data_IF_164168453035
#
_entry.id   IF_164168453035
#
_cell.length_a   1.000
_cell.length_b   1.000
_cell.length_c   1.000
_cell.angle_alpha   90.00
_cell.angle_beta   90.00
_cell.angle_gamma   90.00
#
_symmetry.space_group_name_H-M   'P 1'
#
loop_
_entity.id
_entity.type
_entity.pdbx_description
1 polymer ?
#
# COMPACT_ATOMS: atom_id res chain seq x y z
N UNK A 1 36.14 6.23 10.12
CA UNK A 1 36.48 6.77 11.09
C UNK A 1 35.25 7.64 11.42
N UNK A 2 34.89 8.85 10.30
CA UNK A 2 33.87 9.55 10.62
C UNK A 2 32.56 9.51 10.73
N UNK A 3 32.09 8.55 10.33
CA UNK A 3 30.43 7.80 10.83
C UNK A 3 30.63 7.24 12.18
N UNK A 4 31.61 6.71 12.82
CA UNK A 4 32.14 5.84 13.58
C UNK A 4 32.38 6.61 14.86
N UNK A 5 33.33 7.86 15.28
CA UNK A 5 32.69 8.89 15.87
C UNK A 5 31.20 9.56 15.80
N UNK A 6 31.07 9.72 14.99
CA UNK A 6 29.48 10.73 14.97
C UNK A 6 28.83 9.47 15.57
N UNK A 7 28.37 8.84 15.37
CA UNK A 7 26.99 7.84 15.71
C UNK A 7 27.51 7.79 17.00
N UNK A 8 28.79 7.21 17.44
CA UNK A 8 28.94 7.37 18.99
C UNK A 8 28.49 8.24 19.76
N UNK A 9 28.84 9.45 19.16
CA UNK A 9 28.88 10.52 20.04
C UNK A 9 27.53 11.57 19.75
N UNK A 10 26.91 11.12 18.88
CA UNK A 10 25.13 11.73 18.89
C UNK A 10 24.08 10.75 18.54
N UNK A 11 24.48 9.74 17.95
CA UNK A 11 23.34 8.29 17.84
C UNK A 11 23.16 8.65 16.13
N UNK A 12 22.11 7.49 15.76
CA UNK A 12 21.62 7.65 14.51
C UNK A 12 20.35 8.77 13.94
N UNK A 13 20.09 8.82 15.40
CA UNK A 13 18.72 9.70 14.67
C UNK A 13 18.66 11.60 14.88
N UNK A 14 20.34 12.14 15.33
CA UNK A 14 20.93 13.34 14.94
C UNK A 14 21.56 13.13 13.46
N UNK A 15 22.46 11.66 13.36
CA UNK A 15 22.73 12.01 12.07
C UNK A 15 21.94 11.96 10.46
N UNK A 16 21.15 11.18 10.85
CA UNK A 16 20.00 11.42 9.65
C UNK A 16 19.38 12.56 9.44
N UNK A 17 19.32 13.19 10.25
CA UNK A 17 18.58 14.97 10.18
C UNK A 17 19.89 15.66 9.23
N UNK A 18 20.95 15.48 9.88
CA UNK A 18 22.40 16.51 9.20
C UNK A 18 22.91 15.82 7.46
N UNK A 19 22.61 14.09 7.35
CA UNK A 19 23.00 13.50 6.37
C UNK A 19 21.59 14.16 5.10
N UNK A 20 20.23 14.48 5.70
CA UNK A 20 19.06 15.02 4.74
C UNK A 20 19.80 16.78 4.34
N UNK A 21 20.31 17.47 4.86
CA UNK A 21 20.55 18.88 5.53
C UNK A 21 21.54 19.07 4.06
N UNK A 22 22.85 17.87 3.95
CA UNK A 22 23.40 18.01 2.86
C UNK A 22 23.38 17.29 1.74
N UNK A 23 22.07 16.89 1.62
CA UNK A 23 21.45 15.91 0.43
C UNK A 23 22.23 14.11 0.44
N UNK A 24 22.78 14.02 1.23
CA UNK A 24 23.81 12.94 1.04
C UNK A 24 22.89 11.91 2.02
N UNK A 25 21.92 11.56 2.05
CA UNK A 25 20.92 10.85 2.61
C UNK A 25 20.21 9.71 1.65
N UNK A 26 20.27 9.73 0.34
CA UNK A 26 20.02 8.65 -0.76
C UNK A 26 21.41 8.71 -1.38
N UNK A 27 22.51 9.09 -1.04
CA UNK A 27 23.82 9.00 -1.85
C UNK A 27 25.02 8.05 -0.99
N UNK A 28 24.69 8.05 0.23
CA UNK A 28 25.76 7.12 0.79
C UNK A 28 26.34 6.15 0.24
N UNK A 29 25.50 5.53 -0.81
CA UNK A 29 26.73 4.67 -1.47
C UNK A 29 27.63 4.93 -2.36
N UNK A 30 27.32 6.62 -3.18
CA UNK A 30 28.53 7.28 -3.64
C UNK A 30 29.95 7.64 -3.03
N UNK A 31 30.15 7.04 -1.66
CA UNK A 31 31.52 7.11 -1.27
C UNK A 31 31.89 5.96 -1.21
N UNK A 32 31.61 4.79 -2.18
CA UNK A 32 32.44 3.67 -2.54
C UNK A 32 32.49 3.87 -4.06
N UNK A 33 33.75 3.20 -4.24
CA UNK A 33 34.08 3.42 -5.71
C UNK A 33 33.18 2.39 -6.64
N UNK A 34 32.76 3.00 -7.88
CA UNK A 34 31.62 2.43 -8.44
C UNK A 34 31.12 0.88 -8.71
N UNK A 35 32.24 0.56 -8.51
CA UNK A 35 32.29 -1.49 -8.41
C UNK A 35 31.77 -1.46 -7.28
N UNK A 36 31.96 -0.90 -6.37
CA UNK A 36 31.15 -1.41 -4.99
C UNK A 36 30.22 -0.67 -4.52
N UNK A 37 29.43 -0.14 -5.00
CA UNK A 37 27.86 0.65 -5.09
C UNK A 37 26.54 0.28 -4.57
N UNK A 38 26.61 -1.37 -4.12
CA UNK A 38 25.80 -2.18 -3.93
C UNK A 38 25.32 -1.95 -2.61
N UNK A 39 24.11 -2.20 -2.58
CA UNK A 39 23.55 -2.50 -1.15
C UNK A 39 24.30 -3.61 0.01
N UNK A 40 24.31 -4.57 -1.04
CA UNK A 40 25.05 -6.11 -0.28
C UNK A 40 26.33 -5.29 0.52
N UNK A 41 27.28 -4.98 -0.07
CA UNK A 41 28.60 -4.29 -0.27
C UNK A 41 28.68 -3.17 0.90
N UNK A 42 27.42 -2.12 0.79
CA UNK A 42 27.13 -0.98 1.91
C UNK A 42 26.78 -2.05 3.36
N UNK A 43 26.37 -2.69 3.37
CA UNK A 43 25.36 -3.33 4.35
C UNK A 43 26.54 -4.05 5.03
N UNK A 44 27.38 -4.71 4.21
CA UNK A 44 28.30 -5.67 4.91
C UNK A 44 29.59 -4.91 5.77
N UNK A 45 30.25 -3.88 4.63
CA UNK A 45 30.83 -2.88 5.03
C UNK A 45 31.08 -1.99 6.88
N UNK A 46 29.71 -2.13 6.90
CA UNK A 46 29.40 -0.98 8.12
C UNK A 46 28.75 -1.83 8.80
N UNK A 47 28.17 -2.91 8.45
CA UNK A 47 28.29 -3.97 9.80
C UNK A 47 29.24 -4.43 10.89
N UNK A 48 29.90 -5.38 9.78
CA UNK A 48 31.50 -5.22 9.87
C UNK A 48 32.36 -4.55 10.80
N UNK A 49 32.04 -3.28 10.49
CA UNK A 49 32.51 -1.93 11.40
C UNK A 49 32.14 -1.56 12.47
N UNK A 50 30.71 -2.12 13.07
CA UNK A 50 30.06 -2.23 14.24
C UNK A 50 29.09 -1.19 14.08
N UNK A 51 28.43 -0.72 12.74
CA UNK A 51 27.56 0.58 12.52
C UNK A 51 26.48 -0.03 11.85
N UNK A 52 25.61 -1.40 12.75
CA UNK A 52 24.55 -1.63 11.76
C UNK A 52 23.26 -0.60 11.58
N UNK A 53 23.34 0.40 12.47
CA UNK A 53 22.50 1.35 12.22
C UNK A 53 22.50 2.23 10.81
N UNK A 54 23.43 2.29 10.84
CA UNK A 54 23.74 2.88 9.04
C UNK A 54 23.37 2.23 8.21
N UNK A 55 23.59 0.86 8.24
CA UNK A 55 23.11 0.21 7.31
C UNK A 55 21.81 0.25 7.05
N UNK A 56 21.15 -0.23 7.81
CA UNK A 56 19.17 -0.34 8.76
C UNK A 56 19.23 1.24 7.87
N UNK A 57 19.51 2.47 8.39
CA UNK A 57 19.10 3.86 7.27
C UNK A 57 19.45 3.62 6.52
N UNK A 58 20.33 3.31 5.77
CA UNK A 58 20.50 2.99 4.28
C UNK A 58 19.56 2.55 3.28
N UNK A 59 19.21 1.07 4.12
CA UNK A 59 18.24 0.08 3.32
C UNK A 59 16.84 0.64 3.50
N UNK A 60 16.43 1.22 4.50
CA UNK A 60 15.05 1.58 4.48
C UNK A 60 15.12 2.85 3.48
N UNK A 61 16.10 4.22 3.51
CA UNK A 61 16.03 5.47 2.35
C UNK A 61 16.37 4.62 1.10
N UNK A 62 16.61 3.50 0.67
CA UNK A 62 16.86 3.21 -0.79
C UNK A 62 15.00 2.26 -0.84
N UNK A 63 14.60 1.59 -0.06
CA UNK A 63 13.16 1.24 -0.04
C UNK A 63 12.28 1.99 0.16
N UNK A 64 12.32 3.51 0.36
CA UNK A 64 11.84 4.28 0.39
C UNK A 64 11.66 5.13 -0.91
N UNK A 65 13.12 5.21 -1.35
CA UNK A 65 13.01 5.54 -2.55
C UNK A 65 12.37 4.77 -3.69
N UNK A 66 12.66 3.48 -3.68
CA UNK A 66 11.78 2.17 -4.54
C UNK A 66 10.85 2.93 -4.75
N UNK A 67 9.79 2.45 -3.37
CA UNK A 67 8.57 3.14 -3.58
C UNK A 67 8.46 4.16 -3.93
N UNK A 68 8.81 5.21 -3.64
CA UNK A 68 7.81 6.37 -4.39
C UNK A 68 8.48 6.48 -5.84
N UNK A 69 9.20 5.74 -6.11
CA UNK A 69 9.81 5.88 -7.90
C UNK A 69 8.45 5.22 -8.34
N UNK A 70 8.28 3.92 -7.72
CA UNK A 70 7.34 2.86 -8.56
C UNK A 70 5.86 3.55 -8.56
N UNK A 71 5.57 4.39 -7.61
CA UNK A 71 4.15 5.62 -7.46
C UNK A 71 4.34 6.41 -8.45
N UNK A 72 5.58 7.12 -8.46
CA UNK A 72 5.63 8.42 -9.76
C UNK A 72 5.25 7.62 -11.25
N UNK A 73 6.18 6.46 -11.03
CA UNK A 73 6.28 6.09 -12.66
C UNK A 73 4.63 5.28 -13.22
N UNK A 74 4.03 4.54 -12.08
CA UNK A 74 2.78 4.46 -11.97
C UNK A 74 1.75 5.39 -12.49
N UNK A 75 1.75 6.29 -11.83
CA UNK A 75 1.20 7.68 -12.03
C UNK A 75 1.20 8.22 -13.49
N UNK A 76 2.79 8.12 -14.40
CA UNK A 76 3.19 8.38 -15.25
C UNK A 76 2.59 7.27 -16.51
N UNK A 77 2.56 6.03 -16.30
CA UNK A 77 1.56 5.30 -17.39
C UNK A 77 0.09 5.69 -17.13
N UNK A 78 -0.81 5.86 -16.01
CA UNK A 78 -1.71 5.99 -15.55
C UNK A 78 -2.21 7.32 -16.30
N UNK A 79 -1.13 8.43 -16.41
CA UNK A 79 -1.51 9.72 -17.44
C UNK A 79 -1.70 9.55 -19.22
N UNK A 80 -0.81 8.74 -18.79
CA UNK A 80 -0.41 7.96 -20.55
C UNK A 80 -1.44 6.96 -21.12
N UNK A 81 -2.36 6.61 -20.13
CA UNK A 81 -3.69 5.47 -20.85
C UNK A 81 -2.49 4.15 -20.68
N UNK A 82 -1.22 3.63 -20.94
CA UNK A 82 -0.84 2.94 -20.92
C UNK A 82 -1.89 1.23 -20.63
N UNK A 83 -1.57 0.41 -21.21
CA UNK A 83 -2.73 -0.85 -20.96
C UNK A 83 -2.05 -1.72 -19.44
N UNK A 84 -3.45 -1.86 -18.59
CA UNK A 84 -3.40 -2.78 -17.77
C UNK A 84 -1.97 -3.30 -17.43
N UNK A 85 -2.36 -4.14 -18.54
CA UNK A 85 -1.50 -5.35 -18.28
C UNK A 85 0.21 -5.15 -18.28
N UNK A 86 0.26 -4.25 -19.12
CA UNK A 86 1.99 -3.58 -18.65
C UNK A 86 2.21 -2.55 -17.60
N UNK A 87 1.38 -1.93 -16.97
CA UNK A 87 1.35 -1.46 -15.69
C UNK A 87 1.40 -2.91 -14.90
N UNK A 88 0.91 -3.90 -14.97
CA UNK A 88 0.70 -5.07 -13.76
C UNK A 88 2.33 -5.39 -13.88
N UNK A 89 2.59 -5.72 -15.13
CA UNK A 89 4.18 -6.33 -15.26
C UNK A 89 5.15 -5.66 -14.51
N UNK A 90 5.14 -3.57 -15.13
CA UNK A 90 5.91 -3.21 -14.28
C UNK A 90 5.70 -3.10 -12.71
N UNK A 91 4.71 -3.26 -12.35
CA UNK A 91 4.55 -3.02 -10.94
C UNK A 91 5.29 -4.92 -10.11
N UNK A 92 4.73 -5.56 -10.66
CA UNK A 92 5.01 -7.32 -10.78
C UNK A 92 6.82 -7.22 -10.78
N UNK A 93 7.58 -6.65 -11.71
CA UNK A 93 8.89 -6.69 -11.98
C UNK A 93 9.74 -5.54 -10.32
N UNK A 94 9.32 -4.32 -10.49
CA UNK A 94 9.66 -3.94 -9.35
C UNK A 94 9.54 -4.27 -7.61
N UNK A 95 8.38 -5.07 -7.63
CA UNK A 95 8.10 -5.85 -6.59
C UNK A 95 9.70 -6.75 -6.46
N UNK A 96 9.60 -7.71 -7.57
CA UNK A 96 10.62 -8.76 -7.09
C UNK A 96 12.19 -7.84 -7.21
N UNK A 97 12.40 -6.93 -8.08
CA UNK A 97 13.46 -6.36 -7.45
C UNK A 97 14.28 -5.51 -6.42
N UNK A 98 12.77 -4.58 -5.86
CA UNK A 98 12.83 -4.18 -4.75
C UNK A 98 12.76 -4.76 -3.56
N UNK A 99 12.28 -6.16 -3.72
CA UNK A 99 11.79 -7.12 -2.18
C UNK A 99 10.04 -6.12 -2.04
N UNK A 100 9.63 -5.61 -2.70
CA UNK A 100 8.19 -4.88 -2.07
C UNK A 100 7.34 -5.88 -1.68
N UNK A 101 6.91 -5.75 -0.38
CA UNK A 101 5.76 -6.65 -0.04
C UNK A 101 4.44 -6.47 -0.81
N UNK A 102 3.24 -7.25 -1.14
CA UNK A 102 1.97 -6.95 -1.63
C UNK A 102 1.39 -5.94 -0.93
N UNK A 103 1.34 -6.25 0.39
CA UNK A 103 0.23 -4.93 0.79
C UNK A 103 0.96 -3.65 0.71
N UNK A 104 2.00 -2.94 0.62
CA UNK A 104 2.94 -2.15 0.55
C UNK A 104 2.45 -1.91 -0.79
N UNK A 105 2.70 -2.61 -1.97
CA UNK A 105 1.92 -1.84 -3.17
C UNK A 105 0.49 -1.58 -3.26
N UNK A 106 -0.21 -2.44 -2.38
CA UNK A 106 -1.40 -2.15 -2.57
C UNK A 106 -2.06 -1.15 -1.83
N UNK A 107 -1.26 -0.38 -0.94
CA UNK A 107 -1.21 1.25 -0.73
C UNK A 107 -0.40 2.07 -1.71
N UNK A 108 0.77 1.63 -2.23
CA UNK A 108 0.97 2.80 -3.65
C UNK A 108 -0.22 2.78 -4.87
N UNK A 109 -0.68 1.42 -5.01
CA UNK A 109 -1.42 1.64 -5.84
C UNK A 109 -2.92 2.45 -5.72
N UNK A 110 -3.43 2.66 -4.23
CA UNK A 110 -4.15 2.85 -3.78
C UNK A 110 -3.90 4.55 -4.16
N UNK A 111 -2.76 4.70 -3.62
CA UNK A 111 -2.25 6.56 -3.60
C UNK A 111 -2.33 6.82 -4.86
N UNK A 112 -2.05 6.22 -5.96
CA UNK A 112 -1.88 6.23 -7.47
C UNK A 112 -3.05 6.48 -8.09
N UNK A 113 -3.89 5.51 -7.41
CA UNK A 113 -5.15 5.95 -8.27
C UNK A 113 -5.95 7.11 -7.31
N UNK A 114 -5.81 7.57 -6.05
CA UNK A 114 -6.78 8.60 -5.39
C UNK A 114 -6.19 9.79 -5.75
N UNK A 115 -4.93 9.99 -5.90
CA UNK A 115 -4.23 11.63 -5.77
C UNK A 115 -4.50 12.19 -6.45
N UNK A 116 -5.58 11.63 -7.95
CA UNK A 116 -5.56 12.78 -8.72
C UNK A 116 -7.55 13.09 -8.47
N UNK A 117 -8.08 12.20 -7.42
CA UNK A 117 -9.42 12.45 -7.06
C UNK A 117 -9.16 13.08 -5.87
N UNK A 118 -8.08 13.31 -4.89
CA UNK A 118 -7.96 14.47 -3.98
C UNK A 118 -7.65 15.70 -4.77
N UNK A 119 -7.27 15.66 -6.07
CA UNK A 119 -6.65 17.39 -6.51
C UNK A 119 -8.00 17.72 -6.72
N UNK A 120 -9.04 17.20 -6.61
CA UNK A 120 -10.47 18.18 -7.27
C UNK A 120 -10.66 18.94 -6.03
N UNK A 121 -11.38 20.13 -6.11
CA UNK A 121 -12.12 21.10 -5.53
C UNK A 121 -13.28 21.36 -5.07
N UNK A 122 -13.84 20.72 -5.86
CA UNK A 122 -15.22 20.00 -5.90
C UNK A 122 -16.02 19.33 -5.46
N UNK A 123 -15.91 19.36 -3.81
CA UNK A 123 -16.23 18.72 -2.73
C UNK A 123 -17.15 17.56 -2.77
N UNK A 124 -18.62 18.39 -3.61
CA UNK A 124 -19.87 16.86 -3.35
C UNK A 124 -19.61 16.16 -4.53
N UNK A 125 -18.93 16.68 -5.70
CA UNK A 125 -18.57 15.29 -6.86
C UNK A 125 -17.39 14.20 -6.54
N UNK A 126 -16.68 14.62 -5.54
CA UNK A 126 -15.38 13.82 -5.03
C UNK A 126 -15.81 12.13 -4.85
N UNK A 127 -16.68 11.82 -3.94
CA UNK A 127 -16.88 10.40 -3.89
C UNK A 127 -17.43 9.95 -5.28
N UNK A 128 -18.56 10.35 -5.68
CA UNK A 128 -18.71 9.98 -6.97
C UNK A 128 -17.58 9.67 -8.59
N UNK A 129 -16.71 10.69 -8.52
CA UNK A 129 -15.44 10.43 -9.21
C UNK A 129 -14.14 9.53 -8.73
N UNK A 130 -14.20 9.19 -7.23
CA UNK A 130 -13.27 8.37 -6.81
C UNK A 130 -14.08 6.89 -7.19
N UNK A 131 -15.45 7.20 -7.12
CA UNK A 131 -16.21 5.64 -6.86
C UNK A 131 -15.99 5.60 -9.08
N UNK A 132 -16.06 6.17 -9.72
CA UNK A 132 -16.10 5.51 -11.41
C UNK A 132 -14.44 5.40 -11.42
N UNK A 133 -13.28 6.34 -10.61
CA UNK A 133 -11.81 5.97 -11.25
C UNK A 133 -11.17 4.60 -10.55
N UNK A 134 -12.23 4.38 -9.14
CA UNK A 134 -11.79 2.93 -8.38
C UNK A 134 -12.43 1.84 -9.34
N UNK A 135 -13.34 2.14 -9.94
CA UNK A 135 -14.52 1.00 -10.99
C UNK A 135 -13.46 0.40 -12.28
N UNK A 136 -12.60 1.85 -12.82
CA UNK A 136 -11.92 1.34 -13.37
C UNK A 136 -10.74 1.40 -13.40
N UNK A 137 -10.10 1.09 -12.02
CA UNK A 137 -8.61 0.85 -12.18
C UNK A 137 -8.67 -0.22 -11.23
N UNK A 138 -9.83 -1.32 -11.17
CA UNK A 138 -10.43 -2.57 -10.51
C UNK A 138 -9.44 -3.69 -10.90
N UNK A 139 -8.80 -3.96 -12.44
CA UNK A 139 -8.15 -4.84 -12.92
C UNK A 139 -6.63 -4.75 -12.86
N UNK A 140 -6.43 -3.60 -12.27
CA UNK A 140 -4.72 -3.10 -11.90
C UNK A 140 -5.02 -3.73 -10.24
N UNK A 141 -5.75 -3.43 -9.37
CA UNK A 141 -6.30 -4.13 -8.17
C UNK A 141 -6.31 -5.48 -7.90
N UNK A 142 -6.98 -6.17 -8.66
CA UNK A 142 -7.23 -7.49 -8.40
C UNK A 142 -5.95 -8.61 -8.45
N UNK A 143 -5.16 -7.72 -9.40
CA UNK A 143 -3.60 -8.05 -9.35
C UNK A 143 -2.68 -8.14 -8.87
N UNK A 144 -2.85 -7.53 -7.63
CA UNK A 144 -2.25 -7.57 -5.93
C UNK A 144 -3.12 -7.77 -4.91
N UNK A 145 -4.12 -8.67 -5.00
CA UNK A 145 -4.92 -8.88 -3.93
C UNK A 145 -5.29 -10.42 -4.09
N UNK A 146 -4.07 -11.55 -3.93
CA UNK A 146 -3.73 -12.60 -4.29
C UNK A 146 -3.41 -13.51 -3.52
N UNK A 147 -3.34 -12.94 -2.16
CA UNK A 147 -2.67 -14.21 -1.02
C UNK A 147 -3.25 -13.91 0.72
N UNK A 148 -4.32 -14.10 1.34
CA UNK A 148 -4.76 -13.95 2.17
C UNK A 148 -4.66 -12.51 3.15
N UNK A 149 -3.55 -12.35 3.98
CA UNK A 149 -3.78 -11.25 4.94
C UNK A 149 -3.67 -9.97 3.97
N UNK A 150 -2.95 -9.80 2.79
CA UNK A 150 -3.25 -9.03 1.65
C UNK A 150 -5.00 -8.78 1.20
N UNK A 151 -5.74 -9.53 0.83
CA UNK A 151 -7.07 -9.28 0.72
C UNK A 151 -7.87 -8.66 1.87
N UNK A 152 -7.21 -8.52 2.95
CA UNK A 152 -7.95 -7.79 4.26
C UNK A 152 -7.29 -6.44 4.18
N UNK A 153 -6.11 -6.27 3.35
CA UNK A 153 -5.58 -4.50 3.03
C UNK A 153 -6.61 -3.64 2.71
N UNK A 154 -7.20 -4.09 1.68
CA UNK A 154 -7.37 -2.93 0.90
C UNK A 154 -9.04 -2.59 1.80
N UNK A 155 -9.73 -3.33 2.44
CA UNK A 155 -10.64 -3.38 3.51
C UNK A 155 -10.48 -2.28 4.36
N UNK A 156 -9.17 -2.52 5.09
CA UNK A 156 -8.60 -1.75 6.15
C UNK A 156 -8.76 0.04 5.75
N UNK A 157 -7.81 -0.22 4.24
CA UNK A 157 -7.39 1.17 3.76
C UNK A 157 -8.44 2.00 3.45
N UNK A 158 -9.49 1.61 2.93
CA UNK A 158 -10.22 2.07 2.55
C UNK A 158 -11.47 2.68 3.40
N UNK A 159 -11.25 1.72 4.63
CA UNK A 159 -11.54 2.43 5.90
C UNK A 159 -11.08 3.86 6.53
N UNK A 160 -9.78 3.40 6.44
CA UNK A 160 -9.14 5.12 6.90
C UNK A 160 -9.38 6.15 6.13
N UNK A 161 -9.83 5.63 5.29
CA UNK A 161 -9.42 6.82 3.44
C UNK A 161 -11.15 7.63 4.03
N UNK A 162 -11.91 6.46 4.15
CA UNK A 162 -13.70 7.03 4.06
C UNK A 162 -13.64 7.87 5.49
N UNK A 163 -12.48 7.47 6.47
CA UNK A 163 -12.94 8.49 7.97
C UNK A 163 -11.99 9.45 7.87
N UNK A 164 -10.73 9.46 7.28
CA UNK A 164 -10.01 10.82 7.32
C UNK A 164 -10.42 11.56 6.35
N UNK A 165 -11.71 11.40 5.73
CA UNK A 165 -11.93 12.58 4.56
C UNK A 165 -13.64 12.11 4.82
N UNK A 166 -14.64 13.36 5.51
CA UNK A 166 -15.50 13.55 5.38
C UNK A 166 -16.96 13.27 4.32
N UNK A 167 -16.18 13.88 2.97
CA UNK A 167 -17.33 13.34 2.08
C UNK A 167 -17.04 11.89 1.79
N UNK A 168 -16.40 11.27 1.88
CA UNK A 168 -16.14 9.82 1.86
C UNK A 168 -17.11 9.13 3.01
N UNK A 169 -17.29 9.22 3.99
CA UNK A 169 -18.13 8.92 5.08
C UNK A 169 -19.59 7.91 5.08
N UNK A 170 -20.12 8.40 4.10
CA UNK A 170 -21.48 7.58 3.18
C UNK A 170 -21.16 7.19 1.93
N UNK A 171 -19.49 6.66 1.81
CA UNK A 171 -19.03 6.08 0.31
C UNK A 171 -18.35 5.13 0.91
N UNK A 172 -18.06 4.48 1.86
CA UNK A 172 -17.26 3.16 2.47
C UNK A 172 -18.07 2.16 1.91
N UNK A 173 -19.69 1.62 2.00
CA UNK A 173 -20.36 0.35 2.02
C UNK A 173 -20.20 0.84 -0.02
N UNK A 174 -20.23 1.83 -0.90
CA UNK A 174 -20.94 1.51 -2.24
C UNK A 174 -19.36 1.59 -2.69
N UNK A 175 -18.22 1.52 -1.74
CA UNK A 175 -16.63 1.31 -2.01
C UNK A 175 -16.45 -0.52 -2.24
N UNK A 176 -17.11 -0.66 -0.97
CA UNK A 176 -16.48 -1.70 -0.63
C UNK A 176 -17.53 -2.93 -1.61
N UNK A 177 -18.61 -2.54 -2.19
CA UNK A 177 -19.30 -3.10 -2.96
C UNK A 177 -18.92 -3.49 -4.40
N UNK A 178 -18.73 -1.91 -4.33
CA UNK A 178 -17.88 -1.57 -5.81
C UNK A 178 -16.59 -3.15 -6.15
N UNK A 179 -15.85 -2.92 -4.98
CA UNK A 179 -14.94 -3.65 -5.22
C UNK A 179 -14.74 -5.60 -5.37
N UNK A 180 -15.74 -5.79 -4.13
CA UNK A 180 -16.50 -6.89 -4.66
C UNK A 180 -16.76 -7.72 -5.84
N UNK A 181 -17.61 -6.73 -5.90
CA UNK A 181 -18.42 -7.24 -8.06
C UNK A 181 -17.37 -6.78 -8.68
N UNK A 182 -15.70 -6.32 -8.49
CA UNK A 182 -15.17 -6.17 -9.61
C UNK A 182 -13.99 -7.28 -9.40
N UNK A 183 -14.50 -8.17 -8.21
CA UNK A 183 -13.08 -9.51 -7.79
C UNK A 183 -11.76 -8.32 -7.47
N UNK A 184 -12.24 -7.62 -6.49
CA UNK A 184 -10.60 -6.82 -5.92
C UNK A 184 -10.77 -7.29 -4.57
N UNK A 185 -12.13 -7.70 -4.10
CA UNK A 185 -12.08 -8.24 -2.98
C UNK A 185 -13.08 -9.17 -2.89
N UNK A 186 -12.75 -10.50 -1.97
CA UNK A 186 -13.15 -11.78 -1.98
C UNK A 186 -14.26 -11.62 -0.69
N UNK A 187 -15.16 -12.38 -0.67
CA UNK A 187 -16.19 -12.56 0.46
C UNK A 187 -15.67 -12.46 1.60
N UNK A 188 -14.78 -13.32 2.21
CA UNK A 188 -13.69 -14.36 3.50
C UNK A 188 -12.97 -12.76 4.17
N UNK A 189 -12.31 -12.10 3.28
CA UNK A 189 -11.55 -10.85 3.81
C UNK A 189 -12.59 -9.66 4.47
N UNK A 190 -13.81 -9.67 3.45
CA UNK A 190 -14.88 -8.87 3.92
C UNK A 190 -15.79 -9.20 5.14
N UNK A 191 -15.69 -10.65 5.24
CA UNK A 191 -16.56 -11.17 6.62
C UNK A 191 -15.59 -10.57 7.78
N UNK A 192 -14.31 -11.38 7.51
CA UNK A 192 -13.48 -11.19 8.61
C UNK A 192 -13.08 -9.85 9.15
N UNK A 193 -13.10 -8.68 8.30
CA UNK A 193 -13.05 -7.43 8.42
C UNK A 193 -14.77 -6.58 9.44
N UNK A 194 -15.73 -7.42 9.29
CA UNK A 194 -16.84 -6.96 9.73
C UNK A 194 -16.99 -7.53 11.03
N UNK A 195 -16.30 -9.12 11.61
CA UNK A 195 -16.00 -9.53 12.41
C UNK A 195 -15.26 -8.74 13.18
N UNK A 196 -14.19 -9.14 12.92
CA UNK A 196 -12.88 -8.54 14.22
C UNK A 196 -11.85 -7.61 13.78
N UNK A 197 -11.74 -7.69 12.56
CA UNK A 197 -10.37 -7.40 11.80
C UNK A 197 -10.52 -5.71 11.18
N UNK A 198 -11.61 -4.74 11.86
CA UNK A 198 -11.83 -3.49 11.45
C UNK A 198 -11.03 -2.75 12.26
N UNK A 199 -10.70 -1.44 11.60
CA UNK A 199 -10.02 -1.12 12.44
C UNK A 199 -10.79 0.14 13.32
N UNK A 200 -10.55 0.74 14.21
CA UNK A 200 -10.97 1.21 15.38
C UNK A 200 -11.53 2.53 14.81
N UNK A 201 -11.32 3.56 14.12
CA UNK A 201 -11.65 4.75 13.01
C UNK A 201 -13.09 4.48 12.63
N UNK A 202 -13.70 5.35 13.13
CA UNK A 202 -15.00 4.99 12.24
C UNK A 202 -15.78 3.62 12.35
N UNK A 203 -15.38 2.98 13.58
CA UNK A 203 -15.81 1.99 13.34
C UNK A 203 -17.57 1.07 13.47
N UNK A 204 -17.94 2.17 14.40
CA UNK A 204 -19.01 2.14 14.63
C UNK A 204 -20.31 2.68 13.40
N UNK A 205 -19.38 3.85 12.65
CA UNK A 205 -20.31 4.03 11.56
C UNK A 205 -20.30 3.17 10.14
N UNK A 206 -18.94 2.32 9.96
CA UNK A 206 -18.92 1.45 9.36
C UNK A 206 -19.46 0.29 9.20
N UNK A 207 -19.50 -0.59 10.64
CA UNK A 207 -20.04 -1.54 10.72
C UNK A 207 -22.17 -1.18 10.37
N UNK A 208 -22.36 0.03 11.07
CA UNK A 208 -23.73 0.19 10.58
C UNK A 208 -23.95 0.19 9.18
N UNK A 209 -23.54 0.84 8.54
CA UNK A 209 -23.68 0.95 6.94
C UNK A 209 -23.33 -0.18 6.39
N UNK A 210 -21.67 -1.38 6.89
CA UNK A 210 -22.15 -2.79 6.26
C UNK A 210 -23.49 -3.79 7.15
N UNK A 211 -24.18 -3.00 7.94
CA UNK A 211 -25.17 -4.19 8.22
C UNK A 211 -25.70 -5.61 7.51
N UNK A 212 -26.61 -4.35 6.66
CA UNK A 212 -27.25 -5.26 5.56
C UNK A 212 -26.19 -5.63 4.70
N UNK A 213 -25.48 -5.46 4.16
CA UNK A 213 -24.21 -5.81 3.09
C UNK A 213 -23.39 -7.38 3.95
N UNK A 214 -22.88 -7.60 5.14
CA UNK A 214 -22.71 -8.47 5.65
C UNK A 214 -23.40 -9.49 6.39
N UNK A 215 -24.76 -9.04 6.58
CA UNK A 215 -25.86 -10.13 6.88
C UNK A 215 -26.23 -10.72 5.70
N UNK A 216 -26.52 -9.96 4.15
CA UNK A 216 -26.19 -10.88 2.91
C UNK A 216 -25.07 -11.55 2.65
N UNK A 217 -23.88 -11.51 3.07
CA UNK A 217 -22.66 -12.64 2.81
C UNK A 217 -23.07 -13.41 3.09
N UNK A 218 -22.75 -13.29 4.79
CA UNK A 218 -23.19 -14.27 5.83
C UNK A 218 -24.26 -15.72 5.09
N UNK A 219 -25.00 -15.00 5.09
CA UNK A 219 -26.49 -15.80 4.65
C UNK A 219 -26.18 -16.85 3.33
N UNK A 220 -25.78 -16.22 2.16
CA UNK A 220 -24.87 -16.75 1.01
C UNK A 220 -24.17 -18.03 1.72
N UNK A 221 -23.46 -16.98 2.55
CA UNK A 221 -22.23 -18.60 2.94
C UNK A 221 -22.96 -19.46 3.61
N UNK A 222 -23.84 -19.67 4.31
CA UNK A 222 -24.65 -20.38 4.80
C UNK A 222 -25.30 -21.57 4.12
N UNK A 223 -26.02 -20.90 3.18
CA UNK A 223 -26.13 -21.60 2.01
C UNK A 223 -25.84 -22.28 1.66
N UNK A 224 -24.56 -21.87 0.71
CA UNK A 224 -23.61 -22.36 0.18
C UNK A 224 -23.11 -23.84 0.91
N UNK A 225 -22.62 -23.55 2.15
CA UNK A 225 -22.31 -25.00 2.77
C UNK A 225 -23.20 -25.83 3.08
N UNK A 226 -24.63 -25.15 3.14
CA UNK A 226 -25.90 -26.49 3.70
C UNK A 226 -26.09 -27.85 1.57
N UNK A 227 -25.98 -26.82 0.76
CA UNK A 227 -26.38 -27.42 -0.47
C UNK A 227 -25.09 -28.54 -0.44
N UNK A 228 -23.92 -27.73 -0.22
CA UNK A 228 -22.23 -28.74 -0.02
C UNK A 228 -22.48 -29.79 0.50
N UNK A 229 -23.13 -30.17 1.65
CA UNK A 229 -23.28 -31.19 2.53
C UNK A 229 -24.50 -31.68 2.31
N UNK A 230 -25.46 -31.55 1.63
CA UNK A 230 -26.55 -31.99 1.17
C UNK A 230 -26.20 -32.68 -0.23
N UNK A 231 -25.40 -32.49 -1.28
CA UNK A 231 -25.01 -32.85 -2.22
C UNK A 231 -23.80 -33.79 -2.53
N UNK A 232 -23.29 -34.58 -1.41
CA UNK A 232 -21.94 -35.45 -0.96
C UNK A 232 -22.67 -36.69 -0.54
#
# INVERSE_FOLDING_TARGET
MLFKSWINEKDINAVAPSLRKVSMDNRLMELFPANKQSIEHFTKYFTEAGLKELSEYVWNQQTIGARKELQKELREQMSRGDPFKDKILYVKEEMKKNNIPEPVVIGIVWSSVMSTVERNKIEELAAEQAIKRLKQYSPLRAAFTTQGQSELTPSLKIQEYCYDDIHFMKAFQKIVVLLYKAEVLSEEPILKWYKDAHAAKGKRVFLEQMKKSGEWLKNAEEESESEAEEGA
#
